data_IF_210793369276
#
_entry.id   IF_210793369276
#
_cell.length_a   1.000
_cell.length_b   1.000
_cell.length_c   1.000
_cell.angle_alpha   90.00
_cell.angle_beta   90.00
_cell.angle_gamma   90.00
#
_symmetry.space_group_name_H-M   'P 1'
#
loop_
_entity.id
_entity.type
_entity.pdbx_description
1 polymer ?
#
# COMPACT_ATOMS: atom_id res chain seq x y z
N UNK A 1 -11.64 10.11 -22.00
CA UNK A 1 -11.74 9.57 -20.39
C UNK A 1 -10.70 9.39 -20.21
N UNK A 2 -10.27 9.98 -19.03
CA UNK A 2 -8.88 9.46 -18.69
C UNK A 2 -9.70 8.41 -17.15
N UNK A 3 -9.60 7.44 -17.45
CA UNK A 3 -10.01 6.49 -16.08
C UNK A 3 -8.62 6.47 -15.19
N UNK A 4 -9.32 6.22 -14.16
CA UNK A 4 -9.46 6.14 -12.93
C UNK A 4 -7.92 5.22 -12.69
N UNK A 5 -8.11 4.03 -13.61
CA UNK A 5 -7.01 2.84 -13.96
C UNK A 5 -5.92 3.80 -14.64
N UNK A 6 -5.48 4.90 -15.18
CA UNK A 6 -4.40 5.64 -15.53
C UNK A 6 -4.11 6.42 -14.50
N UNK A 7 -4.83 6.94 -13.65
CA UNK A 7 -4.19 7.55 -12.63
C UNK A 7 -3.45 6.80 -11.61
N UNK A 8 -4.30 5.68 -11.01
CA UNK A 8 -3.55 4.69 -10.33
C UNK A 8 -2.22 4.28 -10.90
N UNK A 9 -2.62 3.94 -11.84
CA UNK A 9 -1.35 3.78 -12.74
C UNK A 9 0.31 4.85 -12.98
N UNK A 10 -0.27 5.98 -12.86
CA UNK A 10 0.95 6.88 -12.41
C UNK A 10 1.04 7.37 -11.52
N UNK A 11 0.23 6.82 -10.43
CA UNK A 11 0.58 7.29 -8.90
C UNK A 11 1.63 5.82 -8.26
N UNK A 12 1.38 4.86 -8.57
CA UNK A 12 2.46 3.33 -8.48
C UNK A 12 3.54 3.89 -9.21
N UNK A 13 3.86 4.47 -10.25
CA UNK A 13 5.15 4.71 -10.88
C UNK A 13 5.83 5.94 -10.28
N UNK A 14 5.09 6.68 -9.42
CA UNK A 14 5.44 7.63 -8.52
C UNK A 14 6.36 6.74 -7.27
N UNK A 15 5.09 6.18 -6.76
CA UNK A 15 5.37 5.55 -5.14
C UNK A 15 6.87 4.93 -5.87
N UNK A 16 6.94 4.05 -6.90
CA UNK A 16 8.16 3.49 -7.38
C UNK A 16 9.46 3.73 -6.97
N UNK A 17 9.09 5.39 -7.24
CA UNK A 17 10.52 6.49 -7.56
C UNK A 17 10.70 6.24 -6.14
N UNK A 18 9.90 6.52 -5.46
CA UNK A 18 9.89 7.28 -3.89
C UNK A 18 10.93 5.82 -3.18
N UNK A 19 9.77 4.53 -3.37
CA UNK A 19 10.75 3.49 -2.73
C UNK A 19 12.39 2.89 -2.94
N UNK A 20 12.88 3.24 -4.70
CA UNK A 20 13.68 3.72 -5.10
C UNK A 20 15.02 4.62 -4.48
N UNK A 21 14.64 5.96 -3.86
CA UNK A 21 14.99 6.69 -3.37
C UNK A 21 15.03 6.73 -1.46
N UNK A 22 14.45 5.22 -1.28
CA UNK A 22 14.62 4.87 0.00
C UNK A 22 12.91 5.46 0.93
N UNK A 23 12.56 5.99 0.36
CA UNK A 23 11.79 6.87 1.57
C UNK A 23 10.14 6.10 1.20
N UNK A 24 10.77 4.82 1.36
CA UNK A 24 9.39 3.70 2.23
C UNK A 24 8.30 4.17 2.64
N UNK A 25 7.91 4.70 3.69
CA UNK A 25 6.61 5.66 4.26
C UNK A 25 6.07 6.10 3.01
N UNK A 26 6.63 7.28 2.35
CA UNK A 26 5.84 8.39 1.46
C UNK A 26 5.51 7.48 0.29
N UNK A 27 6.35 6.29 -0.46
CA UNK A 27 5.71 5.22 -1.25
C UNK A 27 4.32 4.20 -0.69
N UNK A 28 4.35 4.20 0.40
CA UNK A 28 3.15 3.39 0.64
C UNK A 28 1.91 4.17 0.99
N UNK A 29 2.37 5.26 1.42
CA UNK A 29 1.27 6.48 1.02
C UNK A 29 0.64 6.89 -0.53
N UNK A 30 1.33 6.91 -1.17
CA UNK A 30 1.49 7.02 -2.26
C UNK A 30 0.86 5.52 -3.36
N UNK A 31 0.88 4.30 -2.58
CA UNK A 31 0.26 2.88 -3.08
C UNK A 31 -0.88 3.18 -2.39
N UNK A 32 -1.49 3.53 -1.28
CA UNK A 32 -2.82 3.77 -0.75
C UNK A 32 -3.60 4.36 -1.91
N UNK A 33 -3.05 5.48 -2.34
CA UNK A 33 -4.04 6.26 -3.38
C UNK A 33 -4.16 5.77 -4.47
N UNK A 34 -3.17 5.14 -4.19
CA UNK A 34 -3.41 4.51 -6.15
C UNK A 34 -4.38 3.12 -5.82
N UNK A 35 -4.93 2.26 -4.58
CA UNK A 35 -5.67 1.49 -4.78
C UNK A 35 -7.02 2.00 -4.18
N UNK A 36 -7.32 3.35 -4.11
CA UNK A 36 -8.46 3.96 -3.75
C UNK A 36 -8.85 4.25 -5.25
N UNK A 37 -8.08 4.72 -6.05
CA UNK A 37 -8.36 4.91 -7.59
C UNK A 37 -8.78 3.51 -8.32
N UNK A 38 -8.19 2.28 -7.86
CA UNK A 38 -8.65 1.04 -8.25
C UNK A 38 -9.92 0.48 -8.13
N UNK A 39 -9.95 0.97 -6.41
CA UNK A 39 -11.75 0.66 -5.98
C UNK A 39 -12.69 1.24 -6.55
N UNK A 40 -12.36 2.26 -6.68
CA UNK A 40 -13.56 3.11 -7.12
C UNK A 40 -13.35 2.71 -8.56
N UNK A 41 -12.57 2.83 -9.73
CA UNK A 41 -12.62 1.54 -10.95
C UNK A 41 -13.46 0.22 -10.84
N UNK A 42 -13.00 -0.46 -10.05
CA UNK A 42 -13.88 -1.37 -9.77
C UNK A 42 -15.06 -1.52 -9.51
N UNK A 43 -15.56 -0.32 -8.74
CA UNK A 43 -16.99 0.04 -8.58
C UNK A 43 -17.90 0.44 -10.02
N UNK A 44 -16.81 1.33 -10.51
CA UNK A 44 -18.22 1.27 -11.60
C UNK A 44 -17.83 0.21 -12.50
N UNK A 45 -17.22 -0.86 -12.66
CA UNK A 45 -17.00 -2.01 -13.36
C UNK A 45 -17.67 -2.96 -12.81
N UNK A 46 -18.72 -2.88 -11.82
CA UNK A 46 -19.47 -3.98 -11.15
C UNK A 46 -18.31 -4.97 -10.72
N UNK A 47 -17.46 -4.60 -10.37
CA UNK A 47 -16.31 -6.08 -10.07
C UNK A 47 -16.06 -6.07 -8.58
N UNK A 48 -17.21 -6.30 -7.52
CA UNK A 48 -17.19 -6.20 -6.51
C UNK A 48 -15.79 -7.58 -5.94
N UNK A 49 -15.95 -8.85 -6.56
CA UNK A 49 -14.37 -9.50 -6.42
C UNK A 49 -13.33 -9.45 -6.43
N UNK A 50 -12.85 -8.05 -7.47
CA UNK A 50 -11.87 -7.30 -7.15
C UNK A 50 -11.46 -6.24 -6.69
N UNK A 51 -12.87 -5.54 -5.99
CA UNK A 51 -12.52 -4.38 -5.28
C UNK A 51 -12.44 -4.75 -3.40
N UNK A 52 -13.28 -6.20 -3.42
CA UNK A 52 -12.99 -7.16 -2.14
C UNK A 52 -11.34 -7.38 -2.18
N UNK A 53 -10.62 -7.73 -3.27
CA UNK A 53 -9.37 -8.37 -3.31
C UNK A 53 -8.62 -7.03 -2.04
N UNK A 54 -8.90 -5.62 -3.53
CA UNK A 54 -8.01 -4.66 -2.90
C UNK A 54 -8.33 -4.37 -2.05
N UNK A 55 -9.48 -4.25 -1.09
CA UNK A 55 -9.46 -3.30 0.06
C UNK A 55 -8.94 -4.27 1.29
N UNK A 56 -8.74 -5.94 1.24
CA UNK A 56 -8.20 -6.67 2.01
C UNK A 56 -6.79 -6.21 1.87
N UNK A 57 -6.21 -6.51 0.96
CA UNK A 57 -4.93 -6.29 0.68
C UNK A 57 -4.21 -4.74 1.22
N UNK A 58 -5.29 -3.75 0.75
CA UNK A 58 -4.61 -2.44 0.96
C UNK A 58 -4.79 -2.30 3.11
N UNK A 59 -5.88 -3.29 3.31
CA UNK A 59 -5.95 -3.22 5.12
C UNK A 59 -4.32 -3.25 5.72
N UNK A 60 -4.41 -4.73 5.11
CA UNK A 60 -3.09 -5.67 5.61
C UNK A 60 -1.80 -4.60 5.22
N UNK A 61 -1.87 -4.31 4.31
CA UNK A 61 -0.31 -3.46 3.98
C UNK A 61 -0.48 -1.84 4.34
N UNK A 62 -2.07 -1.84 5.21
CA UNK A 62 -1.83 -0.65 6.34
C UNK A 62 -1.12 -0.71 7.49
N UNK A 63 -2.14 -2.14 7.94
CA UNK A 63 -1.41 -2.72 9.36
C UNK A 63 -0.21 -2.92 9.80
N UNK A 64 0.83 -3.39 8.64
CA UNK A 64 2.30 -3.71 8.21
C UNK A 64 2.75 -1.95 8.71
N UNK A 65 2.31 -1.20 7.15
CA UNK A 65 2.69 0.33 7.10
C UNK A 65 3.12 0.48 8.77
N UNK A 66 1.70 0.67 10.02
CA UNK A 66 1.41 1.02 11.21
C UNK A 66 2.14 0.50 11.72
N UNK A 67 2.66 -0.75 12.07
CA UNK A 67 3.53 -1.81 12.75
C UNK A 67 5.00 -1.76 12.88
N UNK A 68 5.60 -0.84 11.07
CA UNK A 68 7.00 -0.28 11.01
C UNK A 68 6.87 1.13 11.20
N UNK A 69 6.01 1.83 11.24
CA UNK A 69 5.87 3.29 11.57
C UNK A 69 5.96 3.27 13.52
N UNK A 70 5.58 2.37 14.22
CA UNK A 70 5.47 1.88 15.27
C UNK A 70 7.08 1.59 16.05
N UNK A 71 7.81 1.34 15.23
CA UNK A 71 9.15 0.85 15.42
C UNK A 71 8.84 -0.51 16.19
N UNK A 72 7.63 -1.11 16.28
CA UNK A 72 7.33 -1.92 16.91
C UNK A 72 8.61 -3.35 16.06
N UNK A 73 8.52 -3.45 14.71
CA UNK A 73 9.43 -4.20 14.04
C UNK A 73 10.34 -4.17 14.54
N UNK A 74 11.57 -3.34 14.76
CA UNK A 74 12.81 -3.35 15.61
C UNK A 74 12.82 -3.85 16.82
N UNK A 75 11.71 -3.63 17.56
CA UNK A 75 11.85 -3.97 18.94
C UNK A 75 11.22 -5.78 18.72
N UNK A 76 10.51 -6.10 17.88
CA UNK A 76 10.32 -7.54 17.46
C UNK A 76 11.86 -8.51 17.41
N UNK A 77 12.46 -7.85 16.50
CA UNK A 77 13.98 -8.31 15.71
C UNK A 77 14.83 -8.60 16.74
N UNK A 78 14.66 -7.62 17.68
CA UNK A 78 16.29 -7.37 18.84
C UNK A 78 15.94 -8.40 19.81
N UNK A 79 14.23 -8.40 20.40
CA UNK A 79 13.83 -9.60 21.07
C UNK A 79 14.07 -10.87 20.58
N UNK A 80 14.34 -11.11 19.50
CA UNK A 80 14.41 -12.50 19.07
C UNK A 80 15.79 -12.66 19.00
N UNK A 81 16.64 -12.19 18.83
CA UNK A 81 17.92 -11.88 18.89
C UNK A 81 18.72 -12.23 20.23
N UNK A 82 18.05 -11.88 20.94
CA UNK A 82 18.23 -12.06 22.48
C UNK A 82 18.03 -13.32 23.49
N UNK A 83 16.86 -13.87 22.80
CA UNK A 83 16.08 -15.08 23.38
C UNK A 83 16.93 -16.15 22.96
N UNK A 84 18.54 -15.96 21.76
CA UNK A 84 18.93 -17.41 20.98
C UNK A 84 20.13 -17.04 22.08
#
# INVERSE_FOLDING_TARGET
MMTFAVLGGFLLNVGAFLTYKGKIYQAVIVYLFADICWIVMAYERDDYIGSFFIITGTTFGFLTYLKMQRGEMNKSLNKEKNDL
#
